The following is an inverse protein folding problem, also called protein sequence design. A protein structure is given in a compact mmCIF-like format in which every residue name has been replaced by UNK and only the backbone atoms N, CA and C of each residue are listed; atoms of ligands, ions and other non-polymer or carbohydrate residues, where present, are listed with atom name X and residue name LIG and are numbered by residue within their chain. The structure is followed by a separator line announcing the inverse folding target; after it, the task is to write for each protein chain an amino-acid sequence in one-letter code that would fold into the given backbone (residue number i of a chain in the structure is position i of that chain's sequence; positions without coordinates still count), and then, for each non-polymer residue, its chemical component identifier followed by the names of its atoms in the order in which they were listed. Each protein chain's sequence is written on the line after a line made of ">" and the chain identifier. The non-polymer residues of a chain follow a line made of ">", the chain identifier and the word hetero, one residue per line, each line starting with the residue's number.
data_IF_820433307726
#
_entry.id   IF_820433307726
#
_cell.length_a   1.000
_cell.length_b   1.000
_cell.length_c   1.000
_cell.angle_alpha   90.00
_cell.angle_beta   90.00
_cell.angle_gamma   90.00
#
_symmetry.space_group_name_H-M   'P 1'
#
loop_
_entity.id
_entity.type
_entity.pdbx_description
1 polymer ?
#
# COMPACT_ATOMS: atom_id res chain seq x y z
N UNK A 1 1.14 16.34 -32.48
CA UNK A 1 2.60 16.35 -31.84
C UNK A 1 2.22 16.50 -30.09
N UNK A 2 1.76 15.73 -29.10
CA UNK A 2 2.38 16.93 -28.32
C UNK A 2 2.82 15.59 -27.16
N UNK A 3 4.13 15.79 -27.11
CA UNK A 3 5.09 15.32 -26.28
C UNK A 3 4.29 15.75 -24.70
N UNK A 4 3.94 14.64 -24.09
CA UNK A 4 3.48 14.33 -22.85
C UNK A 4 4.50 14.87 -22.32
N UNK A 5 5.36 15.75 -21.76
CA UNK A 5 6.18 15.53 -20.40
C UNK A 5 5.99 15.34 -18.79
N UNK A 6 5.92 13.92 -19.21
CA UNK A 6 6.36 13.07 -17.63
C UNK A 6 7.20 13.32 -16.70
N UNK A 7 8.16 14.18 -17.18
CA UNK A 7 9.27 14.65 -16.51
C UNK A 7 9.26 15.02 -14.99
N UNK A 8 7.92 15.55 -14.53
CA UNK A 8 7.38 16.01 -13.37
C UNK A 8 6.57 15.47 -12.57
N UNK A 9 6.51 14.44 -12.34
CA UNK A 9 5.46 13.37 -12.24
C UNK A 9 6.32 13.24 -10.63
N UNK A 10 6.07 13.42 -9.42
CA UNK A 10 6.41 12.72 -8.45
C UNK A 10 5.69 11.82 -7.98
N UNK A 11 6.38 10.92 -7.73
CA UNK A 11 4.89 9.14 -7.10
C UNK A 11 5.48 9.94 -5.62
N UNK A 12 4.67 10.17 -4.94
CA UNK A 12 4.53 9.65 -3.37
C UNK A 12 3.69 9.00 -2.86
N UNK A 13 4.18 7.96 -2.59
CA UNK A 13 3.59 6.64 -1.95
C UNK A 13 3.59 6.70 -0.74
N UNK A 14 2.61 6.28 0.04
CA UNK A 14 2.08 5.97 1.19
C UNK A 14 1.36 4.65 1.55
N UNK A 15 2.13 3.98 1.62
CA UNK A 15 1.74 2.01 2.45
C UNK A 15 1.75 1.16 1.23
N UNK A 16 2.54 0.06 1.34
CA UNK A 16 2.55 -1.42 1.01
C UNK A 16 1.95 -2.22 2.39
N UNK A 17 1.07 -3.18 1.90
CA UNK A 17 0.84 -4.20 3.14
C UNK A 17 1.24 -5.46 2.65
N UNK A 18 1.83 -6.26 3.66
CA UNK A 18 1.57 -7.58 3.99
C UNK A 18 1.82 -7.90 5.30
N UNK A 19 0.46 -8.59 5.87
CA UNK A 19 0.55 -9.40 7.06
C UNK A 19 1.09 -10.89 7.11
N UNK A 20 2.14 -10.64 7.71
CA UNK A 20 2.61 -12.06 8.13
C UNK A 20 2.24 -11.98 10.14
N UNK A 21 2.21 -12.72 10.95
CA UNK A 21 1.79 -12.78 12.30
C UNK A 21 3.16 -12.39 13.13
N UNK A 22 3.34 -10.98 13.35
CA UNK A 22 4.07 -10.77 14.49
C UNK A 22 3.12 -11.28 15.62
N UNK A 23 3.80 -12.10 16.24
CA UNK A 23 3.09 -12.62 17.26
C UNK A 23 3.98 -11.42 18.23
N UNK A 24 3.26 -11.39 19.38
CA UNK A 24 4.14 -10.73 20.68
C UNK A 24 4.97 -11.00 21.19
N UNK A 25 6.29 -9.89 21.42
CA UNK A 25 7.88 -11.00 21.70
C UNK A 25 8.57 -11.75 19.89
N UNK A 26 8.90 -9.88 18.92
CA UNK A 26 10.10 -11.42 18.36
C UNK A 26 10.94 -9.68 17.94
N UNK A 27 12.17 -9.92 18.97
CA UNK A 27 13.39 -8.84 18.86
C UNK A 27 14.34 -9.58 18.04
N UNK A 28 13.92 -10.05 16.54
CA UNK A 28 15.19 -10.27 15.64
C UNK A 28 14.27 -9.46 14.02
N UNK A 29 15.03 -9.28 13.45
CA UNK A 29 14.73 -8.72 11.69
C UNK A 29 13.95 -10.00 11.17
N UNK A 30 13.13 -9.86 10.56
CA UNK A 30 12.86 -10.53 9.40
C UNK A 30 13.23 -9.98 7.94
N UNK A 31 14.29 -11.04 7.88
CA UNK A 31 15.17 -11.07 6.72
C UNK A 31 14.80 -11.90 5.71
N UNK A 32 14.24 -10.70 4.57
CA UNK A 32 13.47 -10.83 3.82
C UNK A 32 14.13 -10.39 2.76
N UNK A 33 15.06 -10.65 1.11
CA UNK A 33 15.87 -9.97 0.67
C UNK A 33 15.72 -10.60 -1.18
N UNK A 34 15.50 -9.45 -1.88
CA UNK A 34 15.98 -8.55 -2.52
C UNK A 34 16.21 -7.21 -2.67
N UNK A 35 15.52 -6.79 -1.98
CA UNK A 35 15.25 -4.84 -1.53
C UNK A 35 14.53 -4.27 -0.31
N UNK A 36 14.19 -5.53 0.92
CA UNK A 36 13.38 -4.92 1.90
C UNK A 36 11.80 -4.46 1.37
N UNK A 37 11.21 -5.25 0.46
CA UNK A 37 9.88 -5.10 0.15
C UNK A 37 9.14 -6.45 0.88
N UNK A 38 8.07 -5.93 0.87
CA UNK A 38 6.89 -7.18 1.46
C UNK A 38 6.51 -8.36 0.08
N UNK A 39 7.40 -8.52 -0.77
CA UNK A 39 6.27 -9.46 -1.54
C UNK A 39 8.02 -10.17 -2.32
N UNK A 40 7.56 -10.93 -2.89
CA UNK A 40 8.77 -11.82 -4.07
C UNK A 40 8.73 -10.91 -5.07
N UNK A 41 8.99 -9.64 -5.41
CA UNK A 41 9.01 -9.32 -6.60
C UNK A 41 8.83 -7.71 -6.14
N UNK A 42 8.29 -7.10 -7.37
CA UNK A 42 7.88 -5.74 -7.77
C UNK A 42 6.42 -5.91 -6.51
N UNK A 43 6.38 -4.44 -6.03
CA UNK A 43 5.42 -3.90 -5.81
C UNK A 43 4.13 -3.05 -7.04
N UNK A 44 3.21 -2.97 -7.05
CA UNK A 44 2.22 -2.23 -7.83
C UNK A 44 2.72 -0.76 -8.10
N UNK A 45 3.32 -0.28 -6.83
CA UNK A 45 3.33 0.82 -7.44
C UNK A 45 5.15 1.09 -8.37
N UNK A 46 5.93 -0.35 -8.42
CA UNK A 46 7.41 -0.55 -8.95
C UNK A 46 6.73 -0.69 -10.85
N UNK A 47 5.54 -1.57 -10.85
CA UNK A 47 4.81 -1.17 -12.26
C UNK A 47 4.16 0.05 -12.90
N UNK A 48 3.84 0.87 -11.90
CA UNK A 48 3.09 1.66 -12.18
C UNK A 48 4.21 3.21 -12.53
N UNK A 49 5.40 2.89 -11.74
CA UNK A 49 6.56 3.78 -12.18
C UNK A 49 7.09 3.47 -13.41
N UNK A 50 7.36 2.25 -13.50
CA UNK A 50 8.10 1.67 -14.85
C UNK A 50 6.55 1.60 -16.58
N UNK A 51 5.51 1.81 -16.30
CA UNK A 51 4.62 2.12 -17.13
C UNK A 51 4.77 3.32 -17.41
N UNK A 52 5.43 4.18 -16.84
CA UNK A 52 5.82 5.50 -16.80
C UNK A 52 6.98 5.83 -17.07
N UNK A 53 7.85 4.99 -17.39
CA UNK A 53 9.18 5.03 -17.65
C UNK A 53 9.99 6.20 -16.53
N UNK A 54 9.54 5.90 -15.45
CA UNK A 54 10.20 6.48 -14.20
C UNK A 54 11.14 5.51 -13.40
N UNK A 55 12.20 5.97 -13.13
CA UNK A 55 12.88 5.04 -12.16
C UNK A 55 12.32 4.61 -11.13
N UNK A 56 12.40 3.64 -10.25
CA UNK A 56 11.80 2.96 -8.63
C UNK A 56 12.07 4.07 -7.78
N UNK A 57 11.07 4.37 -6.72
CA UNK A 57 11.42 4.93 -5.83
C UNK A 57 12.28 4.72 -4.92
N UNK A 58 13.14 5.61 -4.20
CA UNK A 58 13.86 5.32 -3.02
C UNK A 58 12.88 5.47 -1.97
N UNK A 59 13.24 4.35 -0.69
CA UNK A 59 12.53 4.86 0.40
C UNK A 59 13.21 6.25 1.22
N UNK A 60 12.31 6.50 1.90
CA UNK A 60 12.76 7.84 2.42
C UNK A 60 13.62 7.66 3.61
N UNK A 61 13.80 6.58 4.01
CA UNK A 61 14.61 6.23 5.42
C UNK A 61 15.78 5.39 4.66
N UNK A 62 15.84 5.62 3.67
CA UNK A 62 17.41 5.15 3.01
C UNK A 62 18.99 6.17 3.60
N UNK A 63 19.46 6.00 4.24
CA UNK A 63 20.56 6.24 4.89
C UNK A 63 21.73 6.03 4.17
N UNK A 64 22.18 5.25 3.37
CA UNK A 64 23.17 4.77 2.57
C UNK A 64 23.33 4.86 0.65
N UNK A 65 24.25 5.83 0.44
CA UNK A 65 24.03 5.75 -0.76
C UNK A 65 23.69 7.39 -1.30
N UNK A 66 23.46 7.72 -2.65
CA UNK A 66 22.97 8.88 -3.41
C UNK A 66 21.81 8.76 -4.14
N UNK A 67 20.81 8.36 -3.18
CA UNK A 67 19.41 8.14 -3.63
C UNK A 67 18.56 9.77 -4.21
N UNK A 68 18.80 9.26 -5.54
CA UNK A 68 18.15 10.34 -6.62
C UNK A 68 16.21 10.56 -5.88
N UNK A 69 16.25 11.79 -5.53
CA UNK A 69 14.84 11.53 -5.17
C UNK A 69 14.12 12.67 -5.95
N UNK A 70 14.56 13.38 -6.93
CA UNK A 70 13.99 13.49 -7.84
C UNK A 70 12.38 13.25 -8.87
N UNK A 71 12.49 12.20 -8.95
CA UNK A 71 11.37 11.48 -9.68
C UNK A 71 10.59 11.21 -8.35
N UNK A 72 10.40 11.44 -7.42
CA UNK A 72 9.58 10.65 -5.99
C UNK A 72 10.57 10.18 -4.89
N UNK A 73 9.32 9.79 -3.85
CA UNK A 73 9.96 9.14 -2.54
C UNK A 73 8.94 8.33 -1.91
N UNK A 74 9.40 7.63 -1.03
CA UNK A 74 8.36 6.25 -1.01
C UNK A 74 8.41 6.60 0.67
N UNK A 75 7.13 6.89 0.98
CA UNK A 75 7.37 6.98 2.42
C UNK A 75 6.22 5.83 3.34
N UNK A 76 5.97 4.94 2.31
CA UNK A 76 5.39 3.70 3.17
C UNK A 76 6.22 2.81 3.92
N UNK A 77 5.85 2.35 4.92
CA UNK A 77 6.19 0.94 5.88
C UNK A 77 5.31 0.13 6.53
N UNK A 78 5.89 -1.15 6.01
CA UNK A 78 4.43 -1.95 6.14
C UNK A 78 4.23 -2.73 7.57
N UNK A 79 2.82 -2.67 8.22
CA UNK A 79 2.37 -2.38 9.27
C UNK A 79 1.90 -1.51 9.43
N UNK A 80 2.04 -0.19 8.98
CA UNK A 80 1.10 1.50 9.40
C UNK A 80 0.34 1.53 9.28
N UNK A 81 -0.33 1.63 10.74
CA UNK A 81 -2.02 2.35 10.36
C UNK A 81 -2.33 3.46 10.60
N UNK A 82 -3.50 3.83 10.22
CA UNK A 82 -4.13 5.65 9.83
C UNK A 82 -3.43 6.00 11.04
N UNK A 83 -4.74 5.75 12.34
CA UNK A 83 -4.41 5.94 13.93
C UNK A 83 -2.87 6.38 14.34
N UNK A 84 -2.99 6.85 15.11
CA UNK A 84 -1.03 7.48 15.66
C UNK A 84 -1.08 5.66 16.32
N UNK A 85 0.50 5.63 16.36
CA UNK A 85 0.85 4.56 16.70
C UNK A 85 0.98 4.22 18.28
N UNK A 86 0.84 3.37 18.90
CA UNK A 86 1.05 2.94 20.41
C UNK A 86 2.39 2.20 20.33
N UNK A 87 2.74 1.68 21.52
CA UNK A 87 3.57 0.76 21.97
C UNK A 87 3.47 -0.88 21.54
N UNK A 88 2.62 -1.01 20.81
CA UNK A 88 2.03 -1.94 20.60
C UNK A 88 1.78 -2.08 19.21
N UNK A 89 2.14 -0.76 18.09
CA UNK A 89 1.48 -1.36 17.04
C UNK A 89 2.87 -1.73 15.91
N UNK A 90 2.53 -2.31 15.51
CA UNK A 90 3.49 -2.77 13.91
C UNK A 90 4.74 -1.97 13.85
N UNK A 91 4.20 -0.78 13.77
CA UNK A 91 4.77 0.37 13.15
C UNK A 91 4.87 1.16 13.97
N UNK A 92 6.18 2.16 13.99
CA UNK A 92 5.90 3.57 14.51
C UNK A 92 5.48 4.38 13.52
N UNK A 93 5.25 4.10 12.24
CA UNK A 93 5.15 4.84 11.22
C UNK A 93 3.94 4.94 10.39
N UNK A 94 2.99 5.48 11.10
CA UNK A 94 1.45 5.98 10.96
C UNK A 94 1.34 6.80 10.32
N UNK A 95 -0.03 7.04 9.68
CA UNK A 95 0.11 8.00 8.50
C UNK A 95 0.46 9.38 8.73
N UNK A 96 -0.33 9.57 10.08
CA UNK A 96 0.15 10.93 10.59
C UNK A 96 2.01 11.15 10.18
N UNK A 97 2.85 10.28 11.01
CA UNK A 97 3.96 10.61 10.99
C UNK A 97 4.53 10.21 9.51
N UNK A 98 4.09 9.53 8.42
CA UNK A 98 4.32 9.76 6.80
C UNK A 98 4.21 10.94 6.47
N UNK A 99 2.94 11.44 6.76
CA UNK A 99 3.03 12.67 6.05
C UNK A 99 4.01 13.97 6.86
N UNK A 100 4.00 13.60 8.23
CA UNK A 100 5.52 14.53 8.85
C UNK A 100 6.94 14.13 8.13
N UNK A 101 6.82 13.42 7.71
CA UNK A 101 8.19 13.27 7.34
C UNK A 101 8.32 13.78 5.39
N UNK A 102 7.26 13.74 5.19
CA UNK A 102 7.02 14.23 3.48
C UNK A 102 7.20 15.65 3.77
N UNK A 103 6.44 16.18 4.71
CA UNK A 103 6.67 17.78 5.52
C UNK A 103 8.09 18.26 5.43
N UNK A 104 9.28 17.61 6.42
CA UNK A 104 10.22 17.94 6.41
C UNK A 104 11.11 17.54 4.85
N UNK A 105 10.77 16.50 4.35
CA UNK A 105 11.68 16.19 3.09
C UNK A 105 11.78 17.37 2.40
N UNK A 106 10.23 17.63 2.12
CA UNK A 106 9.77 19.20 1.36
C UNK A 106 10.68 19.96 1.55
N UNK A 107 10.74 20.23 2.90
CA UNK A 107 11.31 21.68 3.58
C UNK A 107 12.55 21.56 3.54
N UNK A 108 13.64 20.74 3.65
CA UNK A 108 14.84 19.83 3.29
C UNK A 108 15.05 20.30 2.35
N UNK A 109 14.44 19.42 1.10
CA UNK A 109 15.04 19.29 -0.18
C UNK A 109 14.55 21.13 -1.08
N UNK A 110 13.60 21.96 -0.81
CA UNK A 110 13.93 22.90 -1.23
C UNK A 110 14.91 24.25 -0.16
N UNK A 111 15.04 23.77 0.79
CA UNK A 111 16.46 25.01 1.56
C UNK A 111 17.77 24.14 1.11
N UNK A 112 17.88 22.82 1.13
CA UNK A 112 19.37 22.32 0.20
C UNK A 112 19.25 23.20 -1.45
N UNK A 113 18.30 22.77 -2.05
CA UNK A 113 18.11 23.77 -3.55
C UNK A 113 18.70 25.14 -3.32
N UNK A 114 18.30 26.02 -2.56
CA UNK A 114 18.36 27.45 -2.35
C UNK A 114 19.88 27.77 -2.06
N UNK A 115 20.37 26.61 -1.08
CA UNK A 115 21.56 27.14 -0.66
C UNK A 115 23.24 26.36 -1.53
N UNK A 116 22.56 25.25 -2.31
CA UNK A 116 23.43 24.92 -3.16
C UNK A 116 23.39 25.06 -4.98
N UNK A 117 22.19 25.39 -4.98
CA UNK A 117 21.54 25.59 -6.18
C UNK A 117 21.59 24.71 -7.25
N UNK A 118 22.25 24.76 -8.52
CA UNK A 118 22.06 23.94 -9.90
C UNK A 118 22.89 22.25 -9.42
N UNK A 119 23.58 21.99 -8.48
CA UNK A 119 24.26 20.61 -8.12
C UNK A 119 23.29 19.76 -7.73
N UNK A 120 22.11 20.06 -7.16
CA UNK A 120 21.61 19.37 -6.15
C UNK A 120 19.87 18.78 -7.08
N UNK A 121 19.32 20.08 -7.99
CA UNK A 121 18.41 19.97 -9.24
C UNK A 121 18.21 18.48 -10.22
N UNK A 122 19.81 17.36 -10.29
CA UNK A 122 19.47 16.54 -10.43
C UNK A 122 19.10 15.54 -9.32
N UNK A 123 19.41 15.88 -8.10
CA UNK A 123 18.73 14.64 -7.09
C UNK A 123 17.90 14.87 -6.25
N UNK A 124 17.27 16.27 -6.34
CA UNK A 124 15.87 16.96 -5.11
C UNK A 124 14.96 17.17 -6.18
N UNK A 125 13.63 16.94 -5.94
CA UNK A 125 12.54 17.58 -6.70
C UNK A 125 12.64 19.00 -6.35
N UNK A 126 12.23 19.69 -7.94
CA UNK A 126 12.00 21.52 -7.61
C UNK A 126 10.63 21.33 -6.96
N UNK A 127 10.49 23.23 -6.67
CA UNK A 127 9.21 23.18 -6.05
C UNK A 127 7.76 23.44 -6.67
N UNK A 128 7.80 22.85 -8.16
CA UNK A 128 7.00 22.76 -8.76
C UNK A 128 6.45 21.40 -8.85
N UNK A 129 7.56 20.44 -8.56
CA UNK A 129 7.56 19.16 -7.97
C UNK A 129 6.49 18.58 -7.10
N UNK A 130 6.40 19.55 -6.46
CA UNK A 130 5.64 19.17 -5.27
C UNK A 130 3.89 19.26 -5.33
N UNK A 131 3.46 20.39 -6.35
CA UNK A 131 2.29 20.68 -6.68
C UNK A 131 1.84 19.48 -7.92
N UNK A 132 2.60 19.27 -8.81
CA UNK A 132 2.36 17.97 -9.94
C UNK A 132 2.92 16.90 -10.10
N UNK A 133 2.97 16.52 -8.18
CA UNK A 133 2.96 15.19 -8.00
C UNK A 133 1.60 14.32 -7.84
N UNK A 134 2.01 13.26 -8.29
CA UNK A 134 0.86 11.90 -7.48
C UNK A 134 1.13 11.07 -6.15
N UNK A 135 0.18 11.53 -5.28
CA UNK A 135 0.40 11.09 -3.78
C UNK A 135 -0.51 9.57 -3.71
N UNK A 136 -0.26 8.40 -3.79
CA UNK A 136 -0.78 7.48 -3.75
C UNK A 136 -0.91 6.87 -2.19
N UNK A 137 -1.99 6.23 -1.39
CA UNK A 137 -2.55 5.63 -0.42
C UNK A 137 -2.93 4.62 -0.45
N UNK A 138 -2.23 3.71 0.31
CA UNK A 138 -2.21 2.74 0.12
C UNK A 138 -2.75 1.94 1.95
N UNK A 139 -3.65 2.52 2.81
CA UNK A 139 -3.67 2.56 4.04
C UNK A 139 -5.21 2.41 4.85
N UNK A 140 -5.47 2.01 5.89
CA UNK A 140 -6.77 1.75 6.99
C UNK A 140 -6.97 0.16 6.90
N UNK A 141 -6.21 -0.83 5.94
CA UNK A 141 -6.82 -2.48 6.27
C UNK A 141 -5.58 -2.39 7.48
N UNK A 142 -4.51 -1.96 7.70
CA UNK A 142 -4.03 -2.75 8.97
C UNK A 142 -5.05 -2.19 10.01
N UNK A 143 -5.22 -1.21 10.23
CA UNK A 143 -6.65 -0.55 11.47
C UNK A 143 -7.30 -1.54 11.76
N UNK A 144 -8.06 -2.23 10.49
CA UNK A 144 -9.11 -3.11 10.62
C UNK A 144 -8.60 -4.71 11.22
N UNK A 145 -7.70 -4.91 10.11
CA UNK A 145 -6.96 -6.21 10.50
C UNK A 145 -6.70 -6.34 12.06
N UNK A 146 -6.03 -5.52 12.35
CA UNK A 146 -5.68 -5.38 13.77
C UNK A 146 -6.69 -5.41 14.66
N UNK A 147 -7.66 -5.14 14.41
CA UNK A 147 -8.98 -4.38 15.73
C UNK A 147 -9.52 -5.65 15.56
N UNK A 148 -9.61 -7.09 15.14
CA UNK A 148 -10.59 -8.33 14.69
C UNK A 148 -9.69 -9.43 15.60
N UNK A 149 -8.39 -8.62 16.27
CA UNK A 149 -7.89 -9.64 17.07
C UNK A 149 -8.40 -9.46 18.66
N UNK A 150 -9.57 -7.95 18.55
CA UNK A 150 -9.74 -7.44 20.25
C UNK A 150 -11.14 -7.08 20.14
N UNK A 151 -12.02 -6.76 18.78
CA UNK A 151 -12.94 -6.20 18.90
C UNK A 151 -14.11 -6.79 18.23
N UNK A 152 -15.41 -6.72 18.34
CA UNK A 152 -16.39 -7.07 17.32
C UNK A 152 -16.54 -6.87 15.90
N UNK A 153 -17.20 -7.24 15.12
CA UNK A 153 -17.69 -6.39 13.97
C UNK A 153 -18.27 -5.15 13.89
N UNK A 154 -19.33 -5.04 15.33
CA UNK A 154 -20.11 -3.91 15.42
C UNK A 154 -19.34 -2.80 15.67
N UNK A 155 -18.51 -3.49 16.47
CA UNK A 155 -17.00 -2.53 17.49
C UNK A 155 -16.35 -1.49 16.19
N UNK A 156 -15.91 -2.47 15.37
CA UNK A 156 -14.64 -2.19 13.99
C UNK A 156 -16.08 -1.28 12.95
N UNK A 157 -17.22 -1.77 13.03
CA UNK A 157 -18.01 -1.34 11.96
C UNK A 157 -18.08 0.39 12.53
N UNK A 158 -18.39 0.69 13.90
CA UNK A 158 -18.45 1.87 14.96
C UNK A 158 -16.95 2.69 15.08
N UNK A 159 -15.96 2.11 14.42
CA UNK A 159 -14.28 2.80 14.88
C UNK A 159 -14.28 3.24 13.07
N UNK A 160 -14.29 2.91 12.02
CA UNK A 160 -14.33 3.13 10.73
C UNK A 160 -14.50 4.96 10.80
N UNK A 161 -15.42 5.53 11.06
CA UNK A 161 -15.05 7.11 11.46
C UNK A 161 -14.07 7.79 11.48
N UNK A 162 -13.72 6.85 13.05
CA UNK A 162 -12.02 7.75 13.33
C UNK A 162 -11.11 7.55 12.06
N UNK A 163 -11.13 6.26 11.73
CA UNK A 163 -9.89 5.96 11.17
C UNK A 163 -9.73 6.96 9.60
N UNK A 164 -11.18 7.11 9.41
CA UNK A 164 -11.22 8.12 7.88
C UNK A 164 -11.01 9.86 8.41
N UNK A 165 -11.26 9.88 9.60
CA UNK A 165 -11.29 11.40 10.09
C UNK A 165 -9.80 11.54 10.48
N UNK A 166 -8.99 10.51 10.80
CA UNK A 166 -7.32 10.83 10.91
C UNK A 166 -6.93 10.94 9.22
N UNK A 167 -7.38 10.08 8.15
CA UNK A 167 -6.85 9.84 6.98
C UNK A 167 -7.24 11.39 6.51
N UNK A 168 -8.28 11.65 6.50
CA UNK A 168 -8.70 13.21 6.30
C UNK A 168 -7.80 14.27 6.33
N UNK A 169 -7.95 14.40 7.61
CA UNK A 169 -6.64 15.05 8.52
C UNK A 169 -5.30 15.37 7.57
N UNK A 170 -4.78 13.84 7.01
CA UNK A 170 -3.73 13.93 6.90
C UNK A 170 -3.75 14.30 5.28
N UNK A 171 -4.56 14.04 4.62
CA UNK A 171 -5.07 14.57 3.26
C UNK A 171 -4.50 15.73 3.21
N UNK A 172 -6.20 16.72 4.19
CA UNK A 172 -5.67 18.42 4.13
C UNK A 172 -4.28 18.59 4.39
N UNK A 173 -3.47 18.35 5.40
CA UNK A 173 -2.45 18.73 5.74
C UNK A 173 -1.11 18.19 4.25
N UNK A 174 -1.16 17.08 3.66
CA UNK A 174 -0.83 16.90 2.29
C UNK A 174 -0.66 18.36 1.34
N UNK A 175 -2.20 18.32 1.41
CA UNK A 175 -2.77 19.71 0.66
C UNK A 175 -2.46 21.49 0.74
N UNK A 176 -2.33 21.31 2.02
CA UNK A 176 -2.18 22.37 2.64
C UNK A 176 -0.03 22.82 2.53
N UNK A 177 0.41 21.41 1.85
CA UNK A 177 1.78 21.46 1.12
C UNK A 177 1.80 21.44 0.05
N UNK A 178 1.07 21.81 -0.82
CA UNK A 178 0.91 21.93 -2.26
C UNK A 178 0.67 20.55 -2.94
N UNK A 179 0.21 19.45 -2.39
CA UNK A 179 -0.24 18.19 -3.17
C UNK A 179 -1.69 18.50 -3.36
N UNK A 180 -2.02 17.97 -5.03
CA UNK A 180 -3.03 18.74 -5.79
C UNK A 180 -3.60 17.29 -6.70
N UNK A 181 -2.63 16.12 -6.44
CA UNK A 181 -3.26 14.61 -7.23
C UNK A 181 -2.97 13.56 -6.19
N UNK A 182 -4.36 13.12 -5.92
CA UNK A 182 -4.34 11.72 -4.81
C UNK A 182 -4.57 10.91 -5.75
N UNK A 183 -4.34 9.62 -4.98
CA UNK A 183 -4.61 8.99 -5.52
C UNK A 183 -4.64 7.80 -4.76
N UNK A 184 -5.91 7.09 -4.18
CA UNK A 184 -6.73 6.72 -3.00
C UNK A 184 -7.06 5.38 -3.11
N UNK A 185 -5.97 4.15 -2.87
CA UNK A 185 -6.27 2.51 -2.58
C UNK A 185 -7.56 3.02 -1.34
N UNK A 186 -8.65 1.56 -1.64
CA UNK A 186 -9.14 1.47 -1.35
C UNK A 186 -8.78 -0.08 -0.20
N UNK A 187 -9.38 -0.60 0.85
CA UNK A 187 -9.09 -1.97 0.94
C UNK A 187 -8.95 -2.77 0.26
N UNK A 188 -7.76 -3.84 0.14
CA UNK A 188 -8.41 -5.35 -0.13
C UNK A 188 -9.48 -6.15 0.20
N UNK A 189 -9.41 -7.18 -0.22
CA UNK A 189 -10.39 -8.39 0.88
C UNK A 189 -9.80 -8.72 1.76
N UNK A 190 -9.98 -8.41 3.12
CA UNK A 190 -8.94 -8.22 4.19
C UNK A 190 -9.39 -9.98 4.50
N UNK A 191 -10.68 -10.34 4.26
CA UNK A 191 -11.47 -11.85 4.78
C UNK A 191 -10.74 -13.08 3.77
N UNK A 192 -10.01 -12.81 2.59
CA UNK A 192 -9.03 -13.64 1.28
C UNK A 192 -7.62 -13.41 1.99
N UNK A 193 -7.27 -12.61 3.04
CA UNK A 193 -5.83 -12.64 3.64
C UNK A 193 -5.60 -14.23 3.99
N UNK A 194 -4.57 -14.69 3.63
CA UNK A 194 -4.28 -16.46 4.15
C UNK A 194 -4.23 -16.45 5.71
N UNK A 195 -3.60 -15.58 6.44
CA UNK A 195 -3.88 -15.15 7.79
C UNK A 195 -4.76 -15.16 8.55
N UNK A 196 -5.84 -14.38 7.82
CA UNK A 196 -6.93 -14.39 8.56
C UNK A 196 -7.83 -15.36 7.72
N UNK A 197 -7.77 -16.11 7.47
CA UNK A 197 -8.40 -17.18 7.13
C UNK A 197 -8.00 -18.18 7.89
N UNK A 198 -6.66 -18.45 8.08
CA UNK A 198 -6.07 -19.08 9.11
C UNK A 198 -6.21 -19.06 10.43
N UNK A 199 -6.28 -18.54 11.23
CA UNK A 199 -6.89 -17.34 12.49
C UNK A 199 -8.32 -17.38 12.53
N UNK A 200 -9.42 -16.69 11.71
CA UNK A 200 -10.18 -16.36 11.79
C UNK A 200 -11.38 -17.12 11.34
N UNK A 201 -10.75 -17.91 10.14
CA UNK A 201 -11.83 -19.38 9.10
C UNK A 201 -12.04 -20.17 9.58
N UNK A 202 -11.32 -21.09 11.13
CA UNK A 202 -11.68 -22.21 11.37
C UNK A 202 -13.09 -23.02 10.99
N UNK A 203 -14.46 -22.23 11.16
CA UNK A 203 -15.28 -22.39 11.36
C UNK A 203 -16.20 -22.02 9.86
N UNK A 204 -15.89 -23.33 8.71
CA UNK A 204 -16.59 -23.00 7.44
C UNK A 204 -17.88 -22.17 7.07
N UNK A 205 -18.90 -22.20 8.08
CA UNK A 205 -20.04 -21.23 8.48
C UNK A 205 -19.54 -19.99 7.98
N UNK A 206 -18.20 -19.51 8.37
CA UNK A 206 -18.07 -17.95 8.36
C UNK A 206 -17.18 -17.59 7.25
N UNK A 207 -17.11 -18.66 6.06
CA UNK A 207 -16.63 -18.36 4.96
C UNK A 207 -17.92 -17.77 4.13
N UNK A 208 -17.23 -17.40 3.07
CA UNK A 208 -17.86 -17.10 1.48
C UNK A 208 -17.76 -18.51 0.71
N UNK A 209 -18.00 -18.24 -0.64
CA UNK A 209 -17.97 -19.32 -1.37
C UNK A 209 -16.37 -19.46 -1.79
N UNK A 210 -15.83 -18.33 -1.53
CA UNK A 210 -14.03 -18.35 -2.11
C UNK A 210 -13.38 -18.62 -1.14
N UNK A 211 -13.91 -18.64 0.09
CA UNK A 211 -13.29 -19.52 1.23
C UNK A 211 -12.65 -17.95 2.41
N UNK A 212 -13.13 -16.81 2.01
CA UNK A 212 -12.87 -15.67 2.64
C UNK A 212 -13.72 -15.37 3.81
N UNK A 213 -12.72 -14.43 5.00
CA UNK A 213 -14.05 -14.61 6.24
C UNK A 213 -14.29 -13.50 5.80
N UNK A 214 -15.88 -13.84 6.02
CA UNK A 214 -17.05 -12.50 5.71
C UNK A 214 -17.01 -11.65 6.73
N UNK A 215 -16.78 -11.76 8.04
CA UNK A 215 -16.53 -10.59 8.19
C UNK A 215 -15.93 -9.30 8.40
N UNK A 216 -14.74 -10.36 7.90
CA UNK A 216 -13.23 -9.08 7.41
C UNK A 216 -13.74 -8.31 6.07
N UNK A 217 -14.15 -9.18 5.07
CA UNK A 217 -14.84 -8.44 3.62
C UNK A 217 -15.98 -7.56 3.99
N UNK A 218 -16.54 -7.69 5.22
CA UNK A 218 -17.84 -6.90 5.53
C UNK A 218 -17.50 -5.76 6.09
N UNK A 219 -16.84 -5.39 7.00
CA UNK A 219 -15.89 -4.33 7.44
C UNK A 219 -14.82 -3.75 6.04
N UNK A 220 -14.08 -4.42 5.42
CA UNK A 220 -13.70 -3.87 4.20
C UNK A 220 -14.40 -3.30 3.39
N UNK A 221 -15.72 -3.63 2.85
CA UNK A 221 -16.36 -3.11 1.95
C UNK A 221 -17.28 -1.80 2.71
N UNK A 222 -17.42 -2.00 4.40
CA UNK A 222 -18.19 -1.11 5.02
C UNK A 222 -16.97 0.14 4.98
N UNK A 223 -15.61 0.36 4.58
CA UNK A 223 -14.88 1.08 4.88
C UNK A 223 -14.59 1.27 3.96
N UNK A 224 -14.55 1.24 2.94
CA UNK A 224 -14.15 1.36 1.48
C UNK A 224 -15.51 2.06 1.05
N UNK A 225 -16.78 1.76 1.39
CA UNK A 225 -17.84 2.29 0.92
C UNK A 225 -17.84 4.20 1.55
N UNK A 226 -17.82 4.52 3.06
CA UNK A 226 -17.28 5.66 3.45
C UNK A 226 -15.86 6.21 2.79
N UNK A 227 -14.82 5.68 2.38
CA UNK A 227 -13.42 5.94 1.92
C UNK A 227 -14.26 6.43 0.99
N UNK A 228 -14.82 5.91 -0.61
CA UNK A 228 -15.07 6.68 -1.47
C UNK A 228 -16.50 8.07 -1.37
N UNK A 229 -17.28 8.06 -0.07
CA UNK A 229 -17.95 9.20 0.03
C UNK A 229 -16.46 10.15 0.31
N UNK A 230 -15.73 9.93 1.30
CA UNK A 230 -14.81 11.25 1.61
C UNK A 230 -14.03 11.06 0.51
N UNK A 231 -13.66 10.80 -0.56
CA UNK A 231 -12.80 11.04 -1.65
C UNK A 231 -13.80 12.03 -2.63
N UNK A 232 -14.99 11.33 -2.54
CA UNK A 232 -16.01 12.66 -3.66
C UNK A 232 -15.75 13.71 -2.60
N UNK A 233 -16.16 14.06 -1.06
CA UNK A 233 -16.24 15.08 -0.44
C UNK A 233 -15.13 15.78 -0.47
N UNK A 234 -13.95 15.37 -0.95
CA UNK A 234 -12.33 15.81 -1.02
C UNK A 234 -12.33 16.48 -2.29
N UNK A 235 -12.76 15.87 -2.97
CA UNK A 235 -13.15 16.37 -4.46
C UNK A 235 -13.67 17.46 -4.75
N UNK A 236 -15.13 17.43 -4.05
CA UNK A 236 -15.43 18.89 -3.87
C UNK A 236 -14.69 20.18 -2.99
N UNK A 237 -14.04 19.92 -2.02
CA UNK A 237 -13.43 20.65 -1.24
C UNK A 237 -12.47 21.42 -1.82
N UNK A 238 -11.67 20.84 -2.54
CA UNK A 238 -10.59 20.82 -3.00
C UNK A 238 -10.45 21.13 -4.34
N UNK A 239 -10.97 22.39 -5.26
CA UNK A 239 -11.08 22.72 -6.49
C UNK A 239 -10.73 22.63 -7.23
N UNK A 240 -9.02 23.03 -6.94
CA UNK A 240 -7.98 22.70 -7.39
C UNK A 240 -6.90 21.41 -7.37
N UNK A 241 -7.46 20.54 -6.59
CA UNK A 241 -6.90 18.98 -6.67
C UNK A 241 -7.55 18.33 -7.79
N UNK A 242 -7.03 17.08 -8.09
CA UNK A 242 -7.46 15.69 -8.48
C UNK A 242 -7.60 14.74 -7.78
N UNK A 243 -8.44 14.14 -7.34
CA UNK A 243 -9.00 12.86 -6.10
C UNK A 243 -9.41 11.40 -7.12
N UNK A 244 -8.54 10.32 -7.33
CA UNK A 244 -8.82 9.50 -7.93
C UNK A 244 -8.74 8.15 -6.58
N UNK A 245 -10.29 7.80 -6.73
CA UNK A 245 -10.24 6.23 -5.82
C UNK A 245 -10.43 5.32 -6.70
N UNK A 246 -9.40 4.36 -5.96
CA UNK A 246 -9.41 3.26 -7.17
C UNK A 246 -9.56 2.10 -6.09
N UNK A 247 -10.29 1.16 -7.01
CA UNK A 247 -11.14 0.12 -6.39
C UNK A 247 -10.51 -1.25 -6.20
N UNK A 248 -9.24 -1.15 -5.06
CA UNK A 248 -8.89 -2.22 -5.04
C UNK A 248 -9.18 -3.77 -4.74
N UNK A 249 -10.11 -3.43 -3.68
CA UNK A 249 -11.22 -4.57 -3.11
C UNK A 249 -11.65 -5.88 -4.17
N UNK A 250 -12.42 -5.09 -5.42
CA UNK A 250 -12.99 -5.29 -6.28
C UNK A 250 -12.07 -6.17 -7.39
N UNK A 251 -10.85 -5.37 -7.86
CA UNK A 251 -9.94 -6.02 -7.98
C UNK A 251 -9.30 -7.54 -7.90
N UNK A 252 -8.97 -7.28 -6.44
CA UNK A 252 -8.43 -8.48 -6.02
C UNK A 252 -9.29 -9.21 -5.63
N UNK A 253 -10.09 -9.09 -5.44
CA UNK A 253 -11.45 -10.20 -5.26
C UNK A 253 -12.07 -11.08 -6.60
N UNK A 254 -11.74 -10.25 -7.63
CA UNK A 254 -11.75 -10.98 -9.38
C UNK A 254 -10.88 -11.87 -9.12
N UNK A 255 -9.64 -10.97 -8.77
CA UNK A 255 -8.89 -12.19 -8.90
C UNK A 255 -8.83 -13.73 -8.39
N UNK A 256 -9.16 -13.28 -6.86
CA UNK A 256 -9.17 -15.18 -5.73
C UNK A 256 -10.36 -15.61 -6.50
N UNK A 257 -11.74 -14.71 -7.40
CA UNK A 257 -12.42 -15.68 -7.62
C UNK A 257 -12.82 -16.06 -8.71
N UNK A 258 -11.55 -16.09 -9.64
CA UNK A 258 -11.27 -16.05 -11.07
C UNK A 258 -10.01 -16.39 -11.39
N UNK A 259 -9.01 -17.04 -10.56
CA UNK A 259 -7.75 -16.84 -10.42
C UNK A 259 -7.37 -18.09 -11.11
N UNK A 260 -8.22 -19.00 -12.31
CA UNK A 260 -7.34 -19.96 -13.28
C UNK A 260 -7.39 -19.09 -14.21
N UNK A 261 -8.33 -17.83 -14.76
CA UNK A 261 -7.98 -17.74 -15.80
C UNK A 261 -6.96 -16.34 -15.76
N UNK A 262 -6.89 -16.10 -14.52
CA UNK A 262 -5.17 -15.10 -14.49
C UNK A 262 -4.22 -16.07 -14.57
N UNK A 263 -4.19 -17.69 -14.43
CA UNK A 263 -2.76 -18.61 -14.59
C UNK A 263 -2.41 -19.20 -12.87
N UNK A 264 -3.08 -18.84 -11.96
CA UNK A 264 -3.02 -19.17 -10.95
C UNK A 264 -3.65 -20.84 -10.49
N UNK A 265 -2.70 -21.19 -10.10
CA UNK A 265 -3.61 -22.74 -9.55
C UNK A 265 -4.20 -22.59 -8.31
N UNK A 266 -4.26 -21.68 -7.14
CA UNK A 266 -4.87 -21.73 -6.01
C UNK A 266 -4.68 -20.46 -5.58
N UNK A 267 -6.38 -20.27 -5.10
CA UNK A 267 -6.88 -18.55 -5.18
C UNK A 267 -6.33 -18.34 -3.52
N UNK A 268 -6.28 -18.76 -2.57
CA UNK A 268 -5.87 -17.86 -1.63
C UNK A 268 -4.52 -18.71 -0.65
N UNK A 269 -3.55 -19.92 -1.06
CA UNK A 269 -2.48 -20.10 -0.39
C UNK A 269 -1.12 -19.43 -0.84
N UNK A 270 -0.55 -19.19 0.22
CA UNK A 270 0.94 -18.21 0.28
C UNK A 270 1.80 -19.38 -0.17
N UNK A 271 2.41 -18.76 -1.47
CA UNK A 271 3.42 -19.07 -2.20
C UNK A 271 4.63 -19.43 -1.31
N UNK A 272 4.73 -18.45 -0.82
CA UNK A 272 6.77 -18.67 0.03
C UNK A 272 6.18 -18.90 1.56
N UNK A 273 5.00 -20.18 2.11
CA UNK A 273 4.67 -19.87 3.06
C UNK A 273 5.25 -21.21 3.77
N UNK A 274 4.36 -21.63 4.76
CA UNK A 274 4.65 -23.28 5.85
C UNK A 274 3.48 -23.93 6.43
N UNK A 275 3.06 -24.91 6.51
CA UNK A 275 1.83 -25.72 6.82
C UNK A 275 1.12 -26.65 6.39
N UNK A 276 1.68 -26.60 4.85
CA UNK A 276 0.64 -27.72 3.77
C UNK A 276 -0.38 -26.79 3.72
N UNK A 277 -1.61 -27.57 2.98
CA UNK A 277 -2.86 -27.08 2.08
C UNK A 277 -3.43 -26.99 3.39
N UNK A 278 -4.58 -26.42 3.02
CA UNK A 278 -4.98 -25.35 2.14
C UNK A 278 -4.29 -23.75 1.57
N UNK A 279 -3.78 -23.53 2.94
CA UNK A 279 -2.74 -22.07 3.08
C UNK A 279 -2.17 -22.46 3.24
N UNK A 280 -0.78 -23.45 3.10
CA UNK A 280 0.25 -23.44 3.21
C UNK A 280 0.94 -22.11 4.21
N UNK A 281 0.18 -21.94 5.31
CA UNK A 281 0.71 -21.28 6.72
C UNK A 281 0.22 -21.53 7.78
N UNK A 282 0.77 -21.55 8.84
CA UNK A 282 1.07 -22.12 10.19
C UNK A 282 1.37 -20.57 10.85
N UNK A 283 0.56 -20.23 11.65
CA UNK A 283 0.39 -19.28 12.80
C UNK A 283 1.28 -19.63 14.08
N UNK A 284 1.57 -20.57 14.18
CA UNK A 284 3.04 -20.80 15.24
C UNK A 284 3.95 -21.01 14.73
N UNK A 285 4.44 -21.83 13.56
CA UNK A 285 5.66 -21.85 13.02
C UNK A 285 6.41 -20.21 12.35
N UNK A 286 5.50 -19.46 11.95
CA UNK A 286 5.57 -18.37 11.09
C UNK A 286 6.57 -17.20 12.17
N UNK A 287 6.67 -18.22 13.61
CA UNK A 287 7.84 -17.03 14.48
C UNK A 287 9.04 -18.25 14.17
N UNK A 288 9.20 -18.98 14.15
CA UNK A 288 10.81 -19.94 14.02
C UNK A 288 11.35 -20.21 13.16
N UNK A 289 10.78 -20.73 11.55
CA UNK A 289 11.20 -21.23 10.64
C UNK A 289 11.53 -20.10 9.35
N UNK A 290 11.61 -18.65 9.22
CA UNK A 290 11.41 -17.88 8.35
C UNK A 290 13.57 -17.95 7.91
N UNK A 291 14.09 -18.16 8.62
CA UNK A 291 15.45 -17.66 8.12
C UNK A 291 16.05 -18.68 7.33
N UNK A 292 16.06 -19.77 7.83
CA UNK A 292 17.02 -20.93 7.00
C UNK A 292 16.65 -21.41 5.97
N UNK A 293 15.33 -21.48 5.21
CA UNK A 293 14.86 -22.69 4.00
C UNK A 293 14.57 -21.91 2.44
N UNK A 294 14.36 -20.44 2.96
CA UNK A 294 13.37 -19.89 1.39
C UNK A 294 14.47 -18.61 0.61
N UNK A 295 16.21 -19.55 0.77
CA UNK A 295 16.82 -19.10 -0.13
C UNK A 295 17.21 -19.24 -1.14
N UNK A 296 16.65 -20.48 -2.15
CA UNK A 296 16.93 -20.92 -3.05
C UNK A 296 16.19 -20.77 -4.74
N UNK A 297 15.19 -19.96 -4.23
CA UNK A 297 14.33 -19.61 -5.52
C UNK A 297 15.31 -18.44 -6.31
N UNK A 298 15.26 -18.73 -7.73
CA UNK A 298 15.72 -17.54 -8.91
C UNK A 298 14.08 -17.65 -9.20
N UNK A 299 13.75 -16.15 -8.93
CA UNK A 299 12.70 -15.57 -9.17
C UNK A 299 12.63 -15.09 -10.59
N UNK A 300 11.49 -15.39 -11.86
CA UNK A 300 11.75 -14.44 -12.83
C UNK A 300 10.10 -14.06 -12.85
N UNK A 301 10.13 -12.71 -13.04
CA UNK A 301 8.26 -12.47 -13.19
C UNK A 301 7.81 -13.31 -14.10
N UNK A 302 6.63 -13.91 -13.67
CA UNK A 302 5.59 -14.40 -14.62
C UNK A 302 5.84 -13.89 -16.00
N UNK A 303 5.86 -14.94 -16.86
CA UNK A 303 5.32 -14.38 -18.20
C UNK A 303 3.96 -13.63 -17.95
N UNK A 304 3.13 -12.42 -17.74
CA UNK A 304 2.21 -12.18 -17.42
C UNK A 304 2.00 -11.65 -19.09
N UNK A 305 1.65 -12.64 -19.97
CA UNK A 305 1.77 -11.81 -21.43
C UNK A 305 0.07 -11.18 -21.50
N UNK A 306 0.41 -10.06 -21.56
CA UNK A 306 -0.56 -9.15 -22.96
C UNK A 306 -2.41 -9.06 -22.49
N UNK A 307 -2.63 -10.00 -21.17
CA UNK A 307 -3.94 -9.81 -20.72
C UNK A 307 -4.73 -8.86 -20.20
N UNK A 308 -3.53 -8.40 -19.29
CA UNK A 308 -4.50 -7.54 -18.54
C UNK A 308 -5.08 -5.95 -19.38
N UNK A 309 -6.09 -5.88 -19.35
CA UNK A 309 -6.46 -4.69 -20.15
C UNK A 309 -6.69 -3.51 -19.24
N UNK A 310 -6.26 -3.82 -18.33
CA UNK A 310 -6.07 -3.02 -17.35
C UNK A 310 -5.22 -1.12 -17.25
N UNK A 311 -3.70 -1.67 -18.06
CA UNK A 311 -3.34 -0.62 -18.44
C UNK A 311 -3.83 -0.11 -19.43
N UNK A 312 -4.34 -0.80 -20.75
CA UNK A 312 -4.58 -0.07 -21.99
C UNK A 312 -5.81 1.08 -21.93
N UNK A 313 -6.33 1.05 -20.44
CA UNK A 313 -7.57 1.65 -20.23
C UNK A 313 -6.83 3.48 -19.88
N UNK A 314 -5.77 3.33 -19.58
CA UNK A 314 -4.88 4.77 -19.63
C UNK A 314 -4.73 5.43 -21.29
N UNK A 315 -5.08 4.94 -22.29
CA UNK A 315 -4.90 5.55 -23.60
C UNK A 315 -5.96 6.11 -24.07
N UNK A 316 -6.82 6.01 -22.96
CA UNK A 316 -8.19 7.13 -23.67
C UNK A 316 -8.07 8.41 -23.19
N UNK A 317 -7.94 9.58 -23.35
CA UNK A 317 -8.53 11.14 -23.09
C UNK A 317 -9.84 10.81 -22.25
N UNK A 318 -10.19 10.68 -21.31
CA UNK A 318 -11.42 11.04 -20.61
C UNK A 318 -11.34 12.79 -20.54
N UNK A 319 -12.04 13.62 -21.13
CA UNK A 319 -12.18 14.81 -21.51
C UNK A 319 -13.63 15.07 -19.84
#
# INVERSE_FOLDING_TARGET
>A
MATKNFNTLQILTMLFVVFLPIAHSLNYPAVFNFAGRFSDGRLIIDFLVAAMDLPFLNPYLDSVGMPSFRNGCNFATGGAITLPATATSVSPFSFGIQVSQFVRFKARALQLLAAKGKELENYLPLEDSFRKGLYMFDIGQNDLAGAFYSKTLDQILAFIPTILAQFESGIKRLYDQGARNFWIHNTGPLGCLTQNVAVFGTNPSKLDEHGCVSSHNQAAKAFNLQLHDLSKKLQGQYSDANVTYVDIFSIKYDLIANYSLYGFQQPIMACCGYGGLPLNYNSQAANQFVSSKILTGKYSDPPFSDKISFLTSFETPMW
#
